data_IF_642795989237
#
_entry.id   IF_642795989237
#
_cell.length_a   1.000
_cell.length_b   1.000
_cell.length_c   1.000
_cell.angle_alpha   90.00
_cell.angle_beta   90.00
_cell.angle_gamma   90.00
#
_symmetry.space_group_name_H-M   'P 1'
#
loop_
_entity.id
_entity.type
_entity.pdbx_description
1 polymer ?
#
# COMPACT_ATOMS: atom_id res chain seq x y z
N UNK A 1 11.13 25.34 1.72
CA UNK A 1 9.96 24.88 1.32
C UNK A 1 10.16 24.07 -0.02
N UNK A 2 10.71 22.68 0.29
CA UNK A 2 11.03 21.66 -0.78
C UNK A 2 9.72 21.17 -1.33
N UNK A 3 9.58 20.81 -2.77
CA UNK A 3 8.16 19.58 -3.46
C UNK A 3 7.84 18.36 -2.68
N UNK A 4 8.33 18.13 -1.60
CA UNK A 4 8.25 16.82 -0.49
C UNK A 4 7.03 17.09 0.36
N UNK A 5 7.48 18.59 0.90
CA UNK A 5 6.80 19.77 2.12
C UNK A 5 5.20 20.05 1.37
N UNK A 6 5.24 20.37 0.23
CA UNK A 6 4.15 20.50 -0.27
C UNK A 6 3.18 19.74 -0.67
N UNK A 7 3.69 18.07 -1.40
CA UNK A 7 3.40 17.35 -1.38
C UNK A 7 2.78 16.11 -0.32
N UNK A 8 3.69 16.45 1.06
CA UNK A 8 3.10 15.69 1.76
C UNK A 8 2.25 16.51 2.71
N UNK A 9 2.22 17.91 2.89
CA UNK A 9 0.81 18.71 2.95
C UNK A 9 -0.05 18.65 2.19
N UNK A 10 -0.30 18.63 0.64
CA UNK A 10 -1.71 18.10 0.29
C UNK A 10 -2.37 16.88 0.55
N UNK A 11 -1.03 15.84 0.59
CA UNK A 11 -1.66 14.17 1.15
C UNK A 11 -2.45 14.57 2.55
N UNK A 12 -1.53 15.29 3.23
CA UNK A 12 -2.98 15.88 5.03
C UNK A 12 -3.68 15.60 4.39
N UNK A 13 -3.65 17.61 3.95
CA UNK A 13 -5.12 17.79 3.44
C UNK A 13 -6.16 16.90 3.34
N UNK A 14 -5.43 16.35 2.48
CA UNK A 14 -6.60 15.35 1.22
C UNK A 14 -7.17 14.17 2.49
N UNK A 15 -6.32 13.72 3.17
CA UNK A 15 -6.52 12.86 4.07
C UNK A 15 -7.82 12.88 5.35
N UNK A 16 -7.38 14.82 5.63
CA UNK A 16 -8.35 15.04 6.48
C UNK A 16 -9.50 15.06 5.97
N UNK A 17 -9.31 15.87 4.37
CA UNK A 17 -11.00 16.15 3.40
C UNK A 17 -12.13 14.78 3.56
N UNK A 18 -11.00 13.13 3.61
CA UNK A 18 -11.45 12.08 3.12
C UNK A 18 -11.81 10.93 4.75
N UNK A 19 -11.91 12.16 5.95
CA UNK A 19 -11.73 10.83 6.94
C UNK A 19 -11.03 10.15 7.29
N UNK A 20 -9.73 10.08 6.55
CA UNK A 20 -9.11 8.88 6.74
C UNK A 20 -8.72 8.60 7.96
N UNK A 21 -8.91 7.54 8.21
CA UNK A 21 -7.83 7.35 9.92
C UNK A 21 -6.58 7.08 9.80
N UNK A 22 -5.60 7.21 11.43
CA UNK A 22 -4.26 7.10 11.22
C UNK A 22 -3.85 6.43 10.11
N UNK A 23 -4.05 4.87 10.33
CA UNK A 23 -3.80 4.03 9.90
C UNK A 23 -3.90 3.67 8.59
N UNK A 24 -4.62 3.96 8.22
CA UNK A 24 -5.52 4.34 6.57
C UNK A 24 -4.16 5.47 5.97
N UNK A 25 -4.05 6.48 6.83
CA UNK A 25 -2.97 7.53 6.32
C UNK A 25 -1.62 7.15 6.54
N UNK A 26 -1.02 6.04 6.98
CA UNK A 26 0.09 5.44 7.29
C UNK A 26 0.15 4.15 5.96
N UNK A 27 -0.58 3.54 5.71
CA UNK A 27 -0.91 2.69 4.37
C UNK A 27 -0.76 3.25 3.27
N UNK A 28 -1.22 4.80 3.22
CA UNK A 28 -1.25 5.23 1.82
C UNK A 28 0.22 6.10 1.68
N UNK A 29 0.66 6.10 2.93
CA UNK A 29 2.18 7.08 2.93
C UNK A 29 2.94 5.56 2.44
N UNK A 30 2.85 4.69 3.20
CA UNK A 30 3.72 3.29 2.50
C UNK A 30 3.68 3.11 1.04
N UNK A 31 2.18 3.27 0.68
CA UNK A 31 2.04 2.71 -1.05
C UNK A 31 2.16 3.75 -1.76
N UNK A 32 2.80 5.26 -0.88
CA UNK A 32 3.05 6.36 -2.15
C UNK A 32 3.40 6.17 -3.77
N UNK A 33 3.27 7.34 -4.32
CA UNK A 33 4.14 7.23 -5.72
C UNK A 33 5.07 7.69 -5.79
N UNK A 34 5.83 7.74 -4.48
CA UNK A 34 7.45 7.91 -4.50
C UNK A 34 8.31 6.90 -4.99
N UNK A 35 9.52 7.23 -5.91
CA UNK A 35 10.48 6.17 -6.20
C UNK A 35 11.05 5.52 -5.57
N UNK A 36 11.04 5.20 -3.93
CA UNK A 36 11.82 4.64 -3.07
C UNK A 36 11.04 4.05 -2.34
N UNK A 37 11.33 3.35 -1.77
CA UNK A 37 10.17 2.19 -1.02
C UNK A 37 9.87 2.46 0.74
N UNK A 38 9.40 2.14 1.21
CA UNK A 38 8.58 2.88 2.61
C UNK A 38 9.61 2.39 3.83
N UNK A 39 9.89 3.33 4.41
CA UNK A 39 11.02 2.99 5.52
C UNK A 39 10.18 2.18 6.37
N UNK A 40 11.44 1.28 7.04
CA UNK A 40 11.40 -0.37 8.06
C UNK A 40 10.62 0.23 8.95
N UNK A 41 10.97 1.17 9.41
CA UNK A 41 9.88 2.26 11.03
C UNK A 41 8.47 2.09 10.46
N UNK A 42 8.36 2.37 9.05
CA UNK A 42 6.60 2.71 8.89
C UNK A 42 6.06 1.09 8.69
N UNK A 43 6.77 0.36 7.97
CA UNK A 43 6.70 -0.84 7.58
C UNK A 43 6.21 -1.57 9.07
N UNK A 44 7.16 -1.40 9.88
CA UNK A 44 7.17 -1.99 11.89
C UNK A 44 6.12 -1.52 12.76
N UNK A 45 5.18 -0.35 12.46
CA UNK A 45 4.41 0.38 12.55
C UNK A 45 3.36 -0.40 12.31
N UNK A 46 3.27 -0.44 11.08
CA UNK A 46 1.79 -0.77 10.26
C UNK A 46 1.73 -2.33 10.64
N UNK A 47 2.81 -3.38 10.66
CA UNK A 47 2.87 -4.42 11.21
C UNK A 47 2.52 -4.83 12.75
N UNK A 48 3.02 -4.35 14.15
CA UNK A 48 2.54 -3.91 15.03
C UNK A 48 0.90 -3.73 15.53
N UNK A 49 0.44 -2.32 14.74
CA UNK A 49 -0.90 -2.14 14.32
C UNK A 49 -2.47 -3.24 14.16
N UNK A 50 -1.30 -4.29 13.02
CA UNK A 50 -2.47 -5.59 12.77
C UNK A 50 -2.57 -6.57 13.74
N UNK A 51 -1.96 -6.69 15.04
CA UNK A 51 -2.31 -6.93 16.41
C UNK A 51 -3.63 -6.94 16.77
N UNK A 52 -4.06 -5.65 16.61
CA UNK A 52 -5.62 -4.47 16.92
C UNK A 52 -6.29 -5.09 16.02
N UNK A 53 -7.63 -5.39 16.65
CA UNK A 53 -8.53 -6.06 15.61
C UNK A 53 -9.27 -4.82 14.45
N UNK A 54 -9.35 -3.41 15.71
CA UNK A 54 -9.81 -2.75 14.55
C UNK A 54 -9.27 -1.97 13.76
N UNK A 55 -7.68 -1.68 13.64
CA UNK A 55 -6.98 -1.47 12.88
C UNK A 55 -6.68 -2.32 11.78
N UNK A 56 -6.55 -3.72 12.23
CA UNK A 56 -6.66 -4.50 11.30
C UNK A 56 -7.73 -4.33 10.40
N UNK A 57 -8.73 -4.40 10.55
CA UNK A 57 -9.98 -3.77 9.71
C UNK A 57 -9.82 -2.79 9.29
N UNK A 58 -8.84 -1.84 9.34
CA UNK A 58 -8.33 -0.65 8.46
C UNK A 58 -7.48 -0.74 7.74
N UNK A 59 -6.58 -1.51 7.91
CA UNK A 59 -5.55 -1.75 6.99
C UNK A 59 -5.36 -2.73 6.07
N UNK A 60 -6.18 -4.11 6.62
CA UNK A 60 -5.91 -4.61 5.38
C UNK A 60 -6.75 -4.57 4.19
N UNK A 61 -7.79 -4.00 3.94
CA UNK A 61 -9.02 -3.38 2.97
C UNK A 61 -8.14 -2.03 2.10
N UNK A 62 -7.50 -0.96 3.39
CA UNK A 62 -7.10 0.27 2.67
C UNK A 62 -5.52 -0.46 1.73
N UNK A 63 -4.94 -1.81 1.52
CA UNK A 63 -4.11 -2.69 1.24
C UNK A 63 -4.75 -3.34 -0.43
N UNK A 64 -5.98 -3.58 -0.20
CA UNK A 64 -6.80 -4.37 -0.98
C UNK A 64 -7.06 -3.59 -2.18
N UNK A 65 -7.44 -2.35 -1.78
CA UNK A 65 -7.85 -1.12 -2.52
C UNK A 65 -6.82 -0.66 -3.86
N UNK A 66 -5.76 -0.67 -3.05
CA UNK A 66 -4.63 -1.08 -3.81
C UNK A 66 -4.22 -1.62 -5.34
N UNK A 67 -5.16 -2.90 -5.19
CA UNK A 67 -4.86 -3.88 -6.51
C UNK A 67 -6.25 -3.90 -6.99
N UNK A 68 -7.41 -3.28 -6.63
CA UNK A 68 -8.40 -3.29 -6.96
C UNK A 68 -8.55 -1.79 -7.53
N UNK A 69 -8.54 -0.97 -7.17
CA UNK A 69 -8.88 0.47 -7.42
C UNK A 69 -8.37 1.01 -7.86
N UNK A 70 -6.77 0.78 -8.33
CA UNK A 70 -5.48 1.69 -9.15
C UNK A 70 -5.55 1.31 -10.42
N UNK A 71 -4.93 2.19 -11.60
CA UNK A 71 -4.98 1.56 -12.52
C UNK A 71 -3.26 1.77 -12.77
N UNK A 72 -3.22 1.37 -14.36
CA UNK A 72 -1.43 0.57 -14.37
C UNK A 72 -0.77 1.42 -14.50
N UNK A 73 -1.16 2.56 -14.65
CA UNK A 73 -0.03 3.85 -14.42
C UNK A 73 0.44 4.05 -13.14
N UNK A 74 -0.13 3.86 -12.33
CA UNK A 74 -0.09 3.62 -10.79
C UNK A 74 0.40 2.52 -10.30
N UNK A 75 1.36 2.03 -11.18
CA UNK A 75 2.01 0.58 -10.57
C UNK A 75 2.93 0.87 -9.49
N UNK A 76 3.71 1.97 -9.42
CA UNK A 76 4.36 1.86 -7.92
C UNK A 76 3.33 1.54 -6.59
N UNK A 77 2.26 2.59 -6.73
CA UNK A 77 1.30 2.22 -5.40
C UNK A 77 0.28 0.73 -5.46
N UNK A 78 0.46 0.01 -6.22
CA UNK A 78 0.56 -1.48 -6.58
C UNK A 78 1.36 -2.10 -6.09
N UNK A 79 2.88 -2.27 -6.90
CA UNK A 79 3.86 -2.63 -6.23
C UNK A 79 4.11 -3.05 -4.62
N UNK A 80 4.11 -1.20 -4.57
CA UNK A 80 4.42 -1.06 -2.88
C UNK A 80 3.70 -1.79 -1.90
N UNK A 81 2.51 -1.71 -2.21
CA UNK A 81 1.22 -2.73 -1.49
C UNK A 81 1.34 -3.86 -1.40
N UNK A 82 2.11 -4.80 -2.57
CA UNK A 82 2.39 -5.98 -2.71
C UNK A 82 3.81 -6.15 -1.79
N UNK A 83 4.61 -5.25 -1.82
CA UNK A 83 5.78 -5.05 -1.13
C UNK A 83 5.13 -4.78 0.65
N UNK A 84 3.94 -3.93 0.85
CA UNK A 84 4.07 -4.02 2.08
C UNK A 84 2.85 -5.32 2.79
N UNK A 85 2.61 -5.61 2.10
CA UNK A 85 1.93 -7.03 2.05
C UNK A 85 2.71 -8.57 2.43
N UNK A 86 3.37 -8.38 1.80
CA UNK A 86 4.67 -9.53 1.69
C UNK A 86 5.81 -9.45 3.68
N UNK A 87 5.75 -7.91 3.90
CA UNK A 87 6.42 -7.44 4.83
C UNK A 87 5.25 -7.91 6.53
N UNK A 88 3.88 -7.08 6.11
CA UNK A 88 3.03 -7.62 7.37
C UNK A 88 2.73 -9.19 6.81
N UNK A 89 2.39 -10.17 6.07
CA UNK A 89 3.05 -11.71 6.44
C UNK A 89 3.91 -12.19 7.20
N UNK A 90 4.84 -11.49 7.35
CA UNK A 90 6.46 -12.16 8.05
C UNK A 90 6.32 -11.29 9.13
N UNK A 91 5.85 -10.07 9.58
CA UNK A 91 6.03 -9.91 10.77
C UNK A 91 4.72 -8.77 11.65
N UNK A 92 3.33 -9.20 10.92
CA UNK A 92 2.33 -8.80 11.49
C UNK A 92 1.68 -9.80 12.59
N UNK A 93 0.65 -10.09 12.75
CA UNK A 93 -0.25 -10.70 13.37
C UNK A 93 -0.71 -12.04 12.53
N UNK A 94 -1.17 -13.00 12.45
CA UNK A 94 -1.24 -14.52 11.54
C UNK A 94 -3.12 -14.29 11.26
N UNK A 95 -3.35 -13.22 11.89
CA UNK A 95 -4.96 -13.12 10.61
C UNK A 95 -4.43 -12.20 9.62
N UNK A 96 -3.17 -11.52 9.25
CA UNK A 96 -2.60 -11.01 7.97
C UNK A 96 -2.81 -12.33 7.29
N UNK A 97 -1.60 -13.25 7.66
CA UNK A 97 -1.65 -14.58 6.73
C UNK A 97 -2.80 -15.37 6.69
N UNK A 98 -4.05 -15.54 7.21
CA UNK A 98 -5.31 -16.17 6.86
C UNK A 98 -6.02 -15.23 6.25
N UNK A 99 -5.77 -13.83 6.12
CA UNK A 99 -6.73 -12.73 5.42
C UNK A 99 -5.89 -12.58 3.97
N UNK A 100 -4.82 -12.99 3.50
CA UNK A 100 -4.11 -12.90 2.69
C UNK A 100 -4.28 -14.13 1.72
N UNK A 101 -4.54 -15.43 2.06
CA UNK A 101 -4.33 -17.04 1.86
C UNK A 101 -6.30 -16.84 1.30
N UNK A 102 -7.34 -16.24 2.23
CA UNK A 102 -8.78 -15.56 1.75
C UNK A 102 -8.84 -14.91 0.23
N UNK A 103 -8.09 -13.65 0.50
CA UNK A 103 -7.84 -12.85 -0.51
C UNK A 103 -6.94 -13.60 -1.85
N UNK A 104 -6.38 -14.65 -1.80
CA UNK A 104 -5.35 -15.06 -2.64
C UNK A 104 -5.59 -14.59 -4.31
N UNK A 105 -6.62 -15.29 -4.39
CA UNK A 105 -7.22 -14.71 -5.98
C UNK A 105 -7.52 -13.10 -6.54
N UNK A 106 -7.38 -12.26 -5.47
CA UNK A 106 -7.23 -10.34 -6.02
C UNK A 106 -5.50 -10.60 -6.27
N UNK A 107 -4.95 -11.35 -5.50
CA UNK A 107 -3.44 -11.25 -5.37
C UNK A 107 -2.89 -12.23 -6.48
N UNK A 108 -3.45 -12.97 -7.08
CA UNK A 108 -3.04 -13.82 -8.58
C UNK A 108 -3.55 -13.42 -9.73
N UNK A 109 -4.28 -12.30 -9.18
CA UNK A 109 -4.61 -11.13 -11.22
C UNK A 109 -3.59 -10.90 -11.27
N UNK A 110 -3.00 -10.21 -10.24
CA UNK A 110 -1.22 -9.13 -10.40
C UNK A 110 -0.45 -10.12 -11.22
N UNK A 111 -0.21 -11.39 -11.42
CA UNK A 111 0.30 -11.99 -12.05
C UNK A 111 0.65 -11.82 -13.51
N UNK A 112 -0.92 -11.37 -14.10
CA UNK A 112 -0.98 -11.10 -15.46
C UNK A 112 -0.97 -9.47 -15.96
N UNK A 113 -0.14 -8.91 -14.62
CA UNK A 113 -0.22 -6.83 -14.44
C UNK A 113 0.59 -6.59 -15.63
N UNK A 114 0.44 -5.93 -16.52
CA UNK A 114 1.21 -5.22 -17.38
C UNK A 114 0.66 -3.69 -17.17
N UNK A 115 2.14 -2.90 -17.94
CA UNK A 115 2.45 -1.26 -18.34
C UNK A 115 3.72 -1.15 -18.59
N UNK A 116 3.63 -0.51 -19.99
CA UNK A 116 4.74 0.13 -20.41
C UNK A 116 4.92 1.47 -19.80
N UNK A 117 5.66 2.16 -19.14
CA UNK A 117 5.55 3.52 -19.55
C UNK A 117 6.36 4.31 -20.85
N UNK A 118 5.87 5.71 -20.58
CA UNK A 118 5.91 6.42 -22.10
C UNK A 118 7.62 6.22 -22.37
N UNK A 119 8.12 6.00 -21.46
CA UNK A 119 10.06 5.52 -22.26
C UNK A 119 9.75 4.63 -22.73
N UNK A 120 9.09 3.57 -23.02
CA UNK A 120 9.05 2.18 -23.67
C UNK A 120 9.33 1.15 -22.51
N UNK A 121 9.47 1.35 -21.11
CA UNK A 121 9.98 0.50 -20.16
C UNK A 121 8.67 -0.16 -19.60
N UNK A 122 8.87 -1.66 -19.21
CA UNK A 122 8.13 -2.06 -18.94
C UNK A 122 8.35 -2.11 -17.40
N UNK A 123 7.08 -1.70 -16.46
CA UNK A 123 7.20 -1.57 -15.07
C UNK A 123 6.17 -2.54 -15.00
N UNK A 124 5.30 -3.38 -15.20
CA UNK A 124 4.51 -4.70 -15.01
C UNK A 124 5.37 -5.59 -14.78
N UNK A 125 6.68 -6.07 -14.73
CA UNK A 125 7.47 -6.97 -14.61
C UNK A 125 8.14 -6.46 -13.06
N UNK A 126 8.16 -5.50 -12.32
CA UNK A 126 8.58 -5.46 -10.82
C UNK A 126 7.56 -5.98 -9.93
#
# INVERSE_FOLDING_TARGET
LTVYDIKSAYNKAKAYALNLTEYETKVHEATNDEPWGASSTLMQDIAQATFNFQLFNEIMPCIYARFTDKEARQWRQIYKALVLLEYLVKNGSERVVDDARGNLAVIRVLRSFHYIDENGKDQGIN
#
